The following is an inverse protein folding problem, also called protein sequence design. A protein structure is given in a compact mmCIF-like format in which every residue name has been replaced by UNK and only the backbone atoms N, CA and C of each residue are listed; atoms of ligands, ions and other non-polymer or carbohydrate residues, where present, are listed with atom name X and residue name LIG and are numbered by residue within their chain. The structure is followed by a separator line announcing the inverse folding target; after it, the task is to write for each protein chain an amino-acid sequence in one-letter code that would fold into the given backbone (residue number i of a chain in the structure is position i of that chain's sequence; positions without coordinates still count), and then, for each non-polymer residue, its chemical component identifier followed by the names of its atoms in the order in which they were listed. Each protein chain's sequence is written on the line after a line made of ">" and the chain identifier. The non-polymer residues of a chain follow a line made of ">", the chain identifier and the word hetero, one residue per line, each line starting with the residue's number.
data_IF_089516656348
#
_entry.id   IF_089516656348
#
_cell.length_a   1.000
_cell.length_b   1.000
_cell.length_c   1.000
_cell.angle_alpha   90.00
_cell.angle_beta   90.00
_cell.angle_gamma   90.00
#
_symmetry.space_group_name_H-M   'P 1'
#
loop_
_entity.id
_entity.type
_entity.pdbx_description
1 polymer ?
#
# COMPACT_ATOMS: atom_id res chain seq x y z
N UNK A 1 -18.05 -11.71 9.61
CA UNK A 1 -17.73 -12.60 8.07
C UNK A 1 -16.79 -12.42 7.15
N UNK A 2 -16.52 -11.53 6.58
CA UNK A 2 -15.87 -11.19 5.77
C UNK A 2 -14.26 -11.82 6.05
N UNK A 3 -13.93 -11.17 7.41
CA UNK A 3 -12.58 -11.97 8.16
C UNK A 3 -12.32 -13.10 8.41
N UNK A 4 -13.43 -14.09 8.69
CA UNK A 4 -13.76 -15.71 8.67
C UNK A 4 -13.36 -16.48 7.26
N UNK A 5 -13.99 -15.73 5.91
CA UNK A 5 -13.90 -16.02 5.01
C UNK A 5 -12.32 -15.51 4.66
N UNK A 6 -11.54 -14.66 5.32
CA UNK A 6 -10.23 -14.87 4.82
C UNK A 6 -9.05 -15.26 5.88
N UNK A 7 -9.91 -16.37 6.61
CA UNK A 7 -9.09 -17.37 7.66
C UNK A 7 -8.93 -16.76 8.82
N UNK A 8 -9.29 -15.76 9.70
CA UNK A 8 -9.26 -15.03 10.59
C UNK A 8 -10.11 -15.38 12.03
N UNK A 9 -9.28 -16.02 12.68
CA UNK A 9 -10.12 -16.44 14.00
C UNK A 9 -11.22 -15.53 14.31
N UNK A 10 -12.85 -15.66 14.61
CA UNK A 10 -13.66 -14.97 14.81
C UNK A 10 -13.80 -13.91 16.78
N UNK A 11 -13.09 -15.18 17.43
CA UNK A 11 -12.87 -14.23 18.56
C UNK A 11 -11.64 -13.32 18.87
N UNK A 12 -10.87 -13.55 18.26
CA UNK A 12 -9.52 -12.30 18.03
C UNK A 12 -9.99 -11.58 17.20
N UNK A 13 -10.61 -11.63 16.07
CA UNK A 13 -10.88 -10.44 15.33
C UNK A 13 -12.15 -9.24 15.87
N UNK A 14 -13.03 -9.94 16.69
CA UNK A 14 -13.92 -9.27 17.68
C UNK A 14 -12.90 -8.70 19.03
N UNK A 15 -11.91 -9.34 19.21
CA UNK A 15 -11.59 -8.39 20.73
C UNK A 15 -10.57 -7.42 19.93
N UNK A 16 -9.59 -7.80 18.65
CA UNK A 16 -9.02 -6.57 18.14
C UNK A 16 -10.12 -5.50 17.03
N UNK A 17 -11.53 -5.27 17.00
CA UNK A 17 -11.82 -4.50 16.73
C UNK A 17 -13.15 -3.93 18.03
N UNK A 18 -13.02 -4.38 19.17
CA UNK A 18 -13.59 -4.14 20.93
C UNK A 18 -12.32 -3.10 21.51
N UNK A 19 -11.04 -3.87 21.69
CA UNK A 19 -9.78 -2.80 22.35
C UNK A 19 -9.23 -2.34 21.34
N UNK A 20 -9.77 -1.89 20.15
CA UNK A 20 -9.41 -0.63 19.60
C UNK A 20 -8.26 -0.32 18.99
N UNK A 21 -7.37 -1.13 19.09
CA UNK A 21 -5.78 -1.58 18.93
C UNK A 21 -4.91 -1.24 17.92
N UNK A 22 -5.87 -1.31 17.11
CA UNK A 22 -5.74 -0.98 15.46
C UNK A 22 -5.85 0.37 15.14
N UNK A 23 -6.41 1.26 15.74
CA UNK A 23 -7.12 2.79 15.83
C UNK A 23 -6.04 3.56 15.37
N UNK A 24 -4.91 3.45 16.09
CA UNK A 24 -3.78 4.16 16.46
C UNK A 24 -2.57 3.83 15.07
N UNK A 25 -2.53 3.02 14.80
CA UNK A 25 -1.65 1.86 13.65
C UNK A 25 -2.43 2.79 12.12
N UNK A 26 -3.93 2.81 12.62
CA UNK A 26 -4.55 3.13 10.76
C UNK A 26 -4.33 5.00 10.96
N UNK A 27 -4.48 5.67 12.19
CA UNK A 27 -4.90 6.81 11.76
C UNK A 27 -3.08 7.54 11.55
N UNK A 28 -2.20 6.97 12.33
CA UNK A 28 -0.82 7.05 12.04
C UNK A 28 -0.09 6.21 10.39
N UNK A 29 -0.81 5.53 9.70
CA UNK A 29 -0.76 5.56 8.13
C UNK A 29 -1.29 6.36 7.61
N UNK A 30 -2.75 6.74 7.97
CA UNK A 30 -3.18 8.15 7.01
C UNK A 30 -2.61 9.22 7.49
N UNK A 31 -1.79 9.84 8.34
CA UNK A 31 -1.00 10.79 8.79
C UNK A 31 0.11 10.37 7.76
N UNK A 32 0.86 9.77 7.84
CA UNK A 32 1.80 9.73 6.84
C UNK A 32 1.56 9.60 5.84
N UNK A 33 0.55 9.14 4.77
CA UNK A 33 0.07 9.02 3.85
C UNK A 33 -0.19 10.76 3.08
N UNK A 34 -0.91 11.28 3.79
CA UNK A 34 -0.88 13.16 3.47
C UNK A 34 0.48 13.68 3.66
N UNK A 35 1.47 13.12 4.97
CA UNK A 35 2.54 13.71 5.03
C UNK A 35 3.81 13.77 3.89
N UNK A 36 3.64 12.86 2.97
CA UNK A 36 4.55 12.20 1.57
C UNK A 36 3.48 12.18 0.86
N UNK A 37 1.97 13.54 0.79
CA UNK A 37 1.45 14.35 -0.43
C UNK A 37 0.80 13.31 -1.10
N UNK A 38 0.67 12.27 -0.46
CA UNK A 38 -0.63 11.18 -0.91
C UNK A 38 -1.74 12.02 -0.62
N UNK A 39 -2.41 12.45 -1.58
CA UNK A 39 -4.41 12.60 -1.68
C UNK A 39 -5.33 12.35 -2.32
N UNK A 40 -4.99 11.13 -3.07
CA UNK A 40 -5.92 9.76 -3.55
C UNK A 40 -5.66 8.63 -3.61
N UNK A 41 -6.76 7.79 -3.81
CA UNK A 41 -6.82 6.30 -3.61
C UNK A 41 -7.27 5.78 -5.14
N UNK A 42 -6.67 4.91 -5.21
CA UNK A 42 -5.47 4.51 -4.99
C UNK A 42 -4.40 4.76 -5.62
N UNK A 43 -3.01 4.39 -4.55
CA UNK A 43 -1.42 5.30 -4.79
C UNK A 43 -1.10 4.09 -4.55
N UNK A 44 -0.14 3.94 -5.25
CA UNK A 44 1.09 2.58 -5.11
C UNK A 44 2.34 3.39 -5.47
N UNK A 45 3.12 2.99 -4.46
CA UNK A 45 4.88 3.79 -4.20
C UNK A 45 5.46 2.59 -4.77
N UNK A 46 6.64 2.49 -5.49
CA UNK A 46 7.74 1.61 -5.98
C UNK A 46 9.18 2.38 -5.37
N UNK A 47 9.80 1.57 -4.69
CA UNK A 47 11.44 2.16 -4.16
C UNK A 47 11.41 3.20 -3.50
N UNK A 48 10.27 3.64 -2.82
CA UNK A 48 9.62 4.94 -1.79
C UNK A 48 10.25 6.50 -2.82
N UNK A 49 10.77 6.66 -4.17
CA UNK A 49 10.68 7.15 -5.40
C UNK A 49 9.78 7.37 -6.24
N UNK A 50 8.63 6.72 -6.70
CA UNK A 50 8.01 6.81 -7.69
C UNK A 50 6.26 6.12 -7.15
N UNK A 51 5.50 6.95 -7.14
CA UNK A 51 4.04 7.31 -6.91
C UNK A 51 3.31 6.81 -8.01
N UNK A 52 2.89 6.11 -8.49
CA UNK A 52 1.36 6.01 -9.55
C UNK A 52 0.15 5.59 -8.93
N UNK A 53 -0.28 7.01 -9.15
CA UNK A 53 -2.06 7.57 -8.92
C UNK A 53 -2.94 7.24 -9.53
N UNK A 54 -4.02 6.79 -8.84
CA UNK A 54 -5.18 5.84 -9.60
C UNK A 54 -5.50 4.78 -9.92
N UNK A 55 -6.28 4.04 -10.23
CA UNK A 55 -6.65 3.11 -10.70
C UNK A 55 -6.00 2.66 -12.54
N UNK A 56 -4.81 2.42 -12.45
CA UNK A 56 -3.85 2.42 -13.48
C UNK A 56 -4.26 1.36 -14.48
N UNK A 57 -4.22 1.31 -15.84
CA UNK A 57 -4.38 -0.09 -16.62
C UNK A 57 -2.93 -0.98 -16.26
N UNK A 58 -3.24 -2.13 -16.08
CA UNK A 58 -1.87 -2.92 -16.26
C UNK A 58 -0.35 -2.85 -16.79
N UNK A 59 -0.86 -2.73 -18.04
CA UNK A 59 0.16 -2.11 -18.88
C UNK A 59 1.48 -0.83 -18.41
N UNK A 60 1.01 -0.11 -17.81
CA UNK A 60 1.07 0.97 -16.89
C UNK A 60 1.94 0.93 -15.72
N UNK A 61 1.31 -0.08 -14.62
CA UNK A 61 2.74 -1.27 -13.82
C UNK A 61 3.29 -1.71 -14.19
N UNK A 62 3.44 -2.44 -15.30
CA UNK A 62 4.61 -3.53 -16.32
C UNK A 62 5.46 -1.74 -16.81
N UNK A 63 5.30 -1.15 -17.24
CA UNK A 63 6.43 0.11 -17.69
C UNK A 63 7.18 0.54 -16.40
N UNK A 64 6.12 1.05 -15.48
CA UNK A 64 6.44 1.30 -14.37
C UNK A 64 7.92 0.06 -13.64
N UNK A 65 7.50 -0.46 -13.55
CA UNK A 65 8.73 -1.74 -12.97
C UNK A 65 9.48 -2.13 -13.99
N UNK A 66 9.70 -2.09 -15.13
CA UNK A 66 11.12 -2.40 -16.60
C UNK A 66 11.25 -1.06 -16.15
N UNK A 67 11.08 0.54 -16.11
CA UNK A 67 11.82 1.46 -15.26
C UNK A 67 12.77 1.44 -14.05
N UNK A 68 12.17 0.66 -13.26
CA UNK A 68 12.50 1.00 -11.79
C UNK A 68 14.01 0.06 -12.36
N UNK A 69 13.64 -1.72 -12.44
CA UNK A 69 14.47 -2.20 -12.26
C UNK A 69 15.80 -1.86 -13.27
N UNK A 70 15.33 -1.23 -14.63
CA UNK A 70 16.33 -0.77 -15.30
C UNK A 70 17.14 0.64 -14.52
N UNK A 71 16.57 0.90 -14.00
CA UNK A 71 17.49 2.38 -12.96
C UNK A 71 18.54 1.02 -11.97
N UNK A 72 17.93 0.21 -11.71
CA UNK A 72 18.75 -0.30 -10.35
C UNK A 72 19.97 -1.10 -10.86
N UNK A 73 19.95 -1.31 -12.08
CA UNK A 73 20.90 -2.04 -13.22
C UNK A 73 21.55 -1.12 -13.41
N UNK A 74 23.37 -0.68 -13.35
CA UNK A 74 23.83 0.16 -14.07
C UNK A 74 23.88 0.06 -15.69
N UNK A 75 23.76 1.20 -16.11
CA UNK A 75 24.00 1.14 -17.80
C UNK A 75 25.32 0.26 -17.89
N UNK A 76 25.50 -0.69 -18.68
CA UNK A 76 26.69 -1.55 -18.84
C UNK A 76 27.25 -0.79 -19.49
N UNK A 77 28.26 -0.18 -19.14
CA UNK A 77 29.91 0.59 -19.47
C UNK A 77 30.23 -0.05 -20.92
#
# INVERSE_FOLDING_TARGET
>A
RVGSECGLEASELRDALNDGRLAAPVEEQIEWSRGVGITGVPTFIFDEKFSLVGAQESEVFRDVAKRIIGRRLPAES
#
